data_IF_075733624373
#
_entry.id   IF_075733624373
#
_cell.length_a   1.000
_cell.length_b   1.000
_cell.length_c   1.000
_cell.angle_alpha   90.00
_cell.angle_beta   90.00
_cell.angle_gamma   90.00
#
_symmetry.space_group_name_H-M   'P 1'
#
loop_
_entity.id
_entity.type
_entity.pdbx_description
1 polymer ?
#
# COMPACT_ATOMS: atom_id res chain seq x y z
N UNK A 1 -10.15 16.43 -18.95
CA UNK A 1 -9.94 14.84 -18.09
C UNK A 1 -8.95 15.32 -16.72
N UNK A 2 -9.35 14.88 -15.63
CA UNK A 2 -8.32 15.25 -14.89
C UNK A 2 -7.14 14.64 -15.29
N UNK A 3 -6.11 14.51 -14.77
CA UNK A 3 -4.53 14.15 -15.58
C UNK A 3 -4.36 12.97 -14.19
N UNK A 4 -5.08 11.97 -14.27
CA UNK A 4 -4.74 11.01 -13.64
C UNK A 4 -2.90 10.65 -13.35
N UNK A 5 -2.31 11.18 -14.17
CA UNK A 5 -0.93 10.87 -14.13
C UNK A 5 -0.63 11.79 -12.64
N UNK A 6 -0.87 12.80 -13.34
CA UNK A 6 -0.33 13.85 -11.83
C UNK A 6 -1.15 13.91 -10.90
N UNK A 7 -1.83 13.18 -10.56
CA UNK A 7 -2.82 13.09 -9.13
C UNK A 7 -2.58 11.92 -8.51
N UNK A 8 -2.14 10.86 -9.53
CA UNK A 8 -1.59 9.78 -9.25
C UNK A 8 0.07 10.02 -8.41
N UNK A 9 0.64 10.22 -8.99
CA UNK A 9 2.51 11.19 -8.57
C UNK A 9 2.36 11.87 -7.64
N UNK A 10 1.04 13.22 -7.40
CA UNK A 10 0.99 13.46 -6.36
C UNK A 10 1.07 12.89 -4.68
N UNK A 11 -0.27 11.79 -4.61
CA UNK A 11 -0.08 11.10 -3.40
C UNK A 11 0.86 10.37 -3.37
N UNK A 12 1.76 9.63 -4.46
CA UNK A 12 2.88 9.04 -4.56
C UNK A 12 3.98 9.60 -3.49
N UNK A 13 4.24 10.90 -3.89
CA UNK A 13 5.06 11.90 -3.16
C UNK A 13 4.24 11.68 -1.35
N UNK A 14 3.23 12.45 -1.63
CA UNK A 14 2.70 12.87 -0.23
C UNK A 14 2.76 11.61 0.77
N UNK A 15 2.72 10.07 0.55
CA UNK A 15 2.76 8.84 1.14
C UNK A 15 3.96 8.92 1.45
N UNK A 16 5.11 8.66 0.53
CA UNK A 16 6.61 8.64 0.71
C UNK A 16 6.43 7.48 1.38
N UNK A 17 6.33 6.65 0.83
CA UNK A 17 6.41 5.08 0.57
C UNK A 17 7.52 5.17 0.04
N UNK A 18 8.64 3.71 0.55
CA UNK A 18 9.13 3.32 -0.80
C UNK A 18 8.45 2.06 -2.26
N UNK A 19 8.95 2.60 -2.88
CA UNK A 19 7.92 1.77 -4.14
C UNK A 19 8.15 0.25 -3.77
N UNK A 20 8.72 -0.65 -3.60
CA UNK A 20 8.59 -2.02 -3.01
C UNK A 20 7.68 -2.62 -2.20
N UNK A 21 7.49 -1.80 -1.17
CA UNK A 21 6.46 -1.83 -0.09
C UNK A 21 5.21 -0.65 -0.82
N UNK A 22 5.13 0.08 -1.55
CA UNK A 22 3.56 0.74 -2.32
C UNK A 22 3.42 -0.48 -3.62
N UNK A 23 4.43 -1.24 -3.85
CA UNK A 23 4.15 -2.42 -4.81
C UNK A 23 2.84 -3.42 -4.14
N UNK A 24 3.22 -3.85 -2.79
CA UNK A 24 2.69 -4.73 -2.00
C UNK A 24 0.97 -4.07 -1.61
N UNK A 25 1.52 -2.87 -1.53
CA UNK A 25 0.31 -1.89 -0.90
C UNK A 25 -0.85 -2.26 -1.90
N UNK A 26 -0.81 -1.85 -3.14
CA UNK A 26 -1.52 -1.38 -4.29
C UNK A 26 -2.05 -2.91 -5.26
N UNK A 27 -1.07 -3.73 -4.25
CA UNK A 27 -1.07 -5.13 -5.32
C UNK A 27 -0.91 -5.36 -6.75
N UNK A 28 0.13 -4.33 -6.98
CA UNK A 28 0.60 -4.24 -8.49
C UNK A 28 2.51 -4.45 -8.80
N UNK A 29 2.60 -5.12 -10.11
CA UNK A 29 3.65 -5.79 -10.40
C UNK A 29 4.34 -4.32 -10.58
N UNK A 30 5.80 -4.84 -9.92
CA UNK A 30 6.67 -3.52 -9.52
C UNK A 30 7.11 -3.03 -11.19
N UNK A 31 7.31 -3.38 -12.89
CA UNK A 31 7.03 -3.19 -13.97
C UNK A 31 6.12 -2.13 -13.60
N UNK A 32 4.53 -2.61 -13.39
CA UNK A 32 3.62 -1.35 -13.65
C UNK A 32 3.79 -0.25 -12.99
N UNK A 33 4.18 -0.08 -11.58
CA UNK A 33 4.23 1.01 -10.98
C UNK A 33 5.60 2.05 -11.20
N UNK A 34 7.00 1.12 -11.52
CA UNK A 34 8.43 1.75 -11.98
C UNK A 34 7.78 2.52 -13.30
N UNK A 35 6.54 2.34 -14.23
CA UNK A 35 6.12 2.72 -16.09
C UNK A 35 5.41 4.28 -15.36
N UNK A 36 4.73 3.91 -14.20
CA UNK A 36 3.68 4.98 -13.55
C UNK A 36 4.52 6.39 -13.19
N UNK A 37 6.02 5.82 -12.28
CA UNK A 37 6.02 6.38 -11.56
C UNK A 37 7.11 7.44 -12.49
N UNK A 38 7.97 7.01 -13.42
CA UNK A 38 8.96 7.48 -14.26
C UNK A 38 8.22 8.35 -15.65
N UNK A 39 6.99 8.41 -15.71
CA UNK A 39 5.94 8.82 -16.66
C UNK A 39 6.43 8.14 -18.09
N UNK A 40 7.00 6.60 -18.03
CA UNK A 40 6.73 5.90 -19.44
C UNK A 40 5.23 5.86 -19.92
N UNK A 41 4.66 5.39 -18.68
CA UNK A 41 3.19 5.67 -19.20
C UNK A 41 2.50 6.23 -18.51
N UNK A 42 1.69 7.29 -19.16
CA UNK A 42 1.08 8.12 -18.29
C UNK A 42 -0.92 8.06 -18.01
N UNK A 43 -1.34 6.37 -18.98
CA UNK A 43 -2.63 6.47 -18.88
C UNK A 43 -2.43 5.56 -17.83
N UNK A 44 -2.78 6.27 -16.36
CA UNK A 44 -3.17 5.64 -15.62
C UNK A 44 -4.70 5.35 -15.09
N UNK A 45 -4.85 4.13 -14.99
CA UNK A 45 -6.43 3.87 -14.40
C UNK A 45 -7.00 4.37 -12.92
N UNK A 46 -8.37 4.97 -13.42
CA UNK A 46 -8.83 5.37 -12.43
C UNK A 46 -8.88 4.60 -11.29
N UNK A 47 -9.07 3.58 -11.61
CA UNK A 47 -9.05 2.89 -10.14
C UNK A 47 -7.65 2.79 -9.26
N UNK A 48 -5.99 2.75 -9.98
CA UNK A 48 -4.85 2.97 -9.35
C UNK A 48 -5.05 4.38 -9.12
N UNK A 49 -5.37 5.17 -8.91
CA UNK A 49 -5.94 6.43 -8.55
C UNK A 49 -6.68 6.77 -7.09
N UNK A 50 -7.76 5.97 -7.53
CA UNK A 50 -8.57 5.70 -6.54
C UNK A 50 -7.79 5.12 -4.83
N UNK A 51 -7.11 3.50 -5.66
CA UNK A 51 -6.37 2.87 -4.73
C UNK A 51 -5.34 3.62 -3.86
N UNK A 52 -4.42 4.75 -4.59
CA UNK A 52 -3.28 5.45 -3.87
C UNK A 52 -3.93 6.42 -3.06
N UNK A 53 -5.21 7.05 -3.17
CA UNK A 53 -5.77 7.90 -2.75
C UNK A 53 -6.37 7.48 -1.29
N UNK A 54 -7.13 6.33 -1.51
CA UNK A 54 -7.63 5.73 -0.51
C UNK A 54 -6.30 4.72 1.11
N UNK A 55 -5.23 4.85 0.50
CA UNK A 55 -4.51 4.27 1.16
C UNK A 55 -3.53 6.20 1.96
N UNK A 56 -3.52 6.65 1.00
CA UNK A 56 -3.26 8.33 1.76
C UNK A 56 -4.26 8.49 2.93
N UNK A 57 -5.48 8.39 2.40
CA UNK A 57 -6.23 8.81 3.46
C UNK A 57 -6.69 7.70 4.51
N UNK A 58 -6.57 6.86 5.00
CA UNK A 58 -6.43 5.60 5.45
C UNK A 58 -5.31 5.34 6.63
N UNK A 59 -4.18 6.18 5.95
CA UNK A 59 -2.76 6.07 6.43
C UNK A 59 -2.71 7.88 7.27
N UNK A 60 -3.92 8.54 7.00
CA UNK A 60 -3.81 10.15 7.62
C UNK A 60 -4.79 10.06 8.93
N UNK A 61 -6.23 9.09 8.94
CA UNK A 61 -7.44 9.35 9.80
C UNK A 61 -6.87 7.91 10.60
N UNK A 62 -6.31 7.01 10.26
CA UNK A 62 -6.15 5.86 11.06
C UNK A 62 -4.58 5.15 11.16
N UNK A 63 -3.30 5.42 11.20
CA UNK A 63 -2.38 4.78 11.14
C UNK A 63 -2.19 3.78 11.73
N UNK A 64 -2.98 3.20 12.96
CA UNK A 64 -3.21 2.06 13.36
C UNK A 64 -3.62 0.52 12.49
N UNK A 65 -5.02 1.27 12.03
CA UNK A 65 -5.60 0.60 10.82
C UNK A 65 -4.90 0.68 9.58
N UNK A 66 -4.07 1.48 9.47
CA UNK A 66 -3.07 1.18 7.79
C UNK A 66 -1.81 0.67 8.26
N UNK A 67 -1.53 -0.02 9.54
CA UNK A 67 -0.48 -0.83 9.80
C UNK A 67 -0.96 -2.22 9.60
N UNK A 68 -2.12 -2.48 10.34
CA UNK A 68 -2.92 -3.59 10.16
C UNK A 68 -3.01 -3.95 8.89
N UNK A 69 -3.72 -3.40 7.79
CA UNK A 69 -3.85 -3.44 6.23
C UNK A 69 -2.88 -3.69 5.59
N UNK A 70 -1.31 -3.33 5.61
CA UNK A 70 -0.12 -3.02 5.49
C UNK A 70 0.35 -4.48 5.44
N UNK A 71 0.22 -5.01 7.10
CA UNK A 71 0.35 -6.32 7.51
C UNK A 71 -0.89 -7.61 6.68
N UNK A 72 -1.84 -7.27 6.39
CA UNK A 72 -2.87 -8.22 5.40
C UNK A 72 -2.16 -8.38 3.93
N UNK A 73 -1.60 -7.28 3.47
CA UNK A 73 -1.24 -6.79 1.79
C UNK A 73 0.19 -7.97 2.26
N UNK A 74 0.98 -7.69 3.45
CA UNK A 74 2.44 -8.75 2.96
C UNK A 74 2.01 -9.86 3.23
N UNK A 75 1.14 -10.60 3.70
CA UNK A 75 0.60 -12.21 3.96
C UNK A 75 -0.37 -12.07 2.70
N UNK A 76 -0.98 -11.52 1.86
CA UNK A 76 -1.70 -11.79 0.77
C UNK A 76 -2.91 -12.66 1.66
N UNK A 77 -3.25 -12.05 2.63
CA UNK A 77 -4.53 -12.50 3.49
C UNK A 77 -5.99 -11.89 3.07
N UNK A 78 -7.04 -12.23 3.64
CA UNK A 78 -8.86 -11.67 3.01
C UNK A 78 -8.48 -10.20 4.31
N UNK A 79 -9.18 -9.40 4.03
CA UNK A 79 -9.58 -7.60 4.63
C UNK A 79 -10.19 -8.55 5.73
N UNK A 80 -10.64 -9.81 6.13
CA UNK A 80 -11.49 -10.18 7.41
C UNK A 80 -10.50 -10.06 8.18
N UNK A 81 -9.07 -10.49 8.13
CA UNK A 81 -7.87 -10.53 8.98
C UNK A 81 -7.33 -8.89 9.35
N UNK A 82 -7.98 -7.45 8.74
CA UNK A 82 -7.47 -6.19 9.43
C UNK A 82 -8.62 -6.10 10.72
N UNK A 83 -9.54 -6.73 10.30
CA UNK A 83 -10.89 -6.71 11.84
C UNK A 83 -11.14 -7.71 12.76
N UNK A 84 -10.18 -8.65 12.63
CA UNK A 84 -10.23 -9.36 13.63
C UNK A 84 -9.17 -9.50 14.38
N UNK A 85 -8.81 -9.08 15.70
CA UNK A 85 -7.57 -9.45 16.75
C UNK A 85 -7.06 -10.51 17.09
N UNK A 86 -7.81 -11.51 17.10
CA UNK A 86 -7.24 -13.01 16.85
C UNK A 86 -6.41 -13.37 15.82
N UNK A 87 -6.97 -12.95 14.34
CA UNK A 87 -6.29 -13.26 13.63
C UNK A 87 -5.06 -12.36 13.39
N UNK A 88 -5.29 -10.85 13.58
CA UNK A 88 -3.37 -10.01 13.36
C UNK A 88 -2.74 -10.93 14.61
N UNK A 89 -3.06 -11.34 16.18
CA UNK A 89 -2.22 -12.02 16.74
C UNK A 89 -1.90 -13.45 16.78
N UNK A 90 -2.66 -14.09 15.35
CA UNK A 90 -2.46 -15.05 14.70
C UNK A 90 -1.01 -14.95 13.55
N UNK A 91 -1.58 -13.71 12.71
CA UNK A 91 -0.36 -13.17 11.91
C UNK A 91 0.99 -12.71 12.83
N UNK A 92 0.86 -12.32 13.71
CA UNK A 92 2.15 -12.21 14.51
C UNK A 92 2.48 -14.03 15.21
N UNK A 93 2.20 -14.69 15.24
CA UNK A 93 2.33 -15.74 15.95
C UNK A 93 2.78 -17.11 15.12
N UNK A 94 2.28 -16.32 13.37
CA UNK A 94 2.86 -17.66 12.44
C UNK A 94 4.29 -17.13 12.45
N UNK A 95 5.37 -16.44 12.95
CA UNK A 95 6.64 -16.29 12.63
C UNK A 95 7.01 -15.92 11.69
N UNK A 96 5.86 -15.58 10.36
CA UNK A 96 6.68 -15.00 9.31
C UNK A 96 7.00 -13.36 9.25
N UNK A 97 8.42 -13.32 10.10
CA UNK A 97 8.46 -11.16 9.91
C UNK A 97 7.74 -10.78 8.67
N UNK A 98 7.13 -9.74 8.73
CA UNK A 98 7.11 -8.93 7.44
C UNK A 98 8.36 -8.36 6.48
N UNK A 99 7.75 -8.29 5.44
CA UNK A 99 8.90 -8.31 4.24
C UNK A 99 9.71 -7.18 4.70
N UNK A 100 10.81 -7.13 4.14
CA UNK A 100 11.85 -6.04 5.01
C UNK A 100 11.05 -4.50 4.39
N UNK A 101 10.51 -4.62 3.27
CA UNK A 101 10.06 -2.98 3.00
C UNK A 101 8.87 -2.90 3.17
N UNK A 102 8.14 -3.63 4.48
CA UNK A 102 6.78 -3.60 5.50
C UNK A 102 7.35 -3.16 6.57
N UNK A 103 7.93 -4.30 7.26
CA UNK A 103 8.92 -3.84 8.24
C UNK A 103 9.22 -2.40 8.35
N UNK A 104 10.43 -1.31 7.48
CA UNK A 104 10.63 -0.99 7.38
C UNK A 104 9.86 0.69 7.71
N UNK A 105 7.96 -0.03 7.15
CA UNK A 105 7.02 1.12 7.50
C UNK A 105 6.79 1.29 8.99
N UNK A 106 6.12 0.21 9.49
CA UNK A 106 6.21 -0.36 10.83
C UNK A 106 6.59 -0.17 12.08
N UNK A 107 8.27 0.17 11.84
CA UNK A 107 9.57 0.29 12.84
C UNK A 107 10.04 1.55 13.18
N UNK A 108 8.43 2.35 13.23
CA UNK A 108 8.98 3.77 13.62
C UNK A 108 9.26 4.48 15.15
#
# INVERSE_FOLDING_TARGET
MADNANDFLDYVQRLGIEQPALCILLGLPRSTLNKWINGTVTQIPQVAVTAIRMLWFMRESDPEMFEKWAMVQDFGVTAEYAVNDKAQVFLHTIRREPSAPIKRLLTK
#
